data_IF_330713638576
#
_entry.id   IF_330713638576
#
_cell.length_a   1.000
_cell.length_b   1.000
_cell.length_c   1.000
_cell.angle_alpha   90.00
_cell.angle_beta   90.00
_cell.angle_gamma   90.00
#
_symmetry.space_group_name_H-M   'P 1'
#
loop_
_entity.id
_entity.type
_entity.pdbx_description
1 polymer ?
#
# COMPACT_ATOMS: atom_id res chain seq x y z
N UNK A 1 20.51 32.15 23.68
CA UNK A 1 20.40 30.97 23.90
C UNK A 1 19.38 30.55 23.26
N UNK A 2 19.36 30.08 22.33
CA UNK A 2 18.07 29.42 21.53
C UNK A 2 18.40 27.86 21.43
N UNK A 3 17.41 27.06 22.27
CA UNK A 3 17.26 25.52 22.50
C UNK A 3 15.67 25.76 22.52
N UNK A 4 14.78 26.13 21.20
CA UNK A 4 13.44 25.93 21.29
C UNK A 4 13.63 25.87 19.40
N UNK A 5 13.56 24.09 18.64
CA UNK A 5 13.36 24.23 17.27
C UNK A 5 13.52 22.54 16.83
N UNK A 6 14.50 22.22 17.15
CA UNK A 6 15.07 20.74 16.85
C UNK A 6 13.82 19.97 16.85
N UNK A 7 12.91 20.08 17.85
CA UNK A 7 11.97 18.70 17.89
C UNK A 7 10.77 19.01 17.18
N UNK A 8 10.29 20.31 16.45
CA UNK A 8 9.56 20.20 16.06
C UNK A 8 9.83 20.07 14.43
N UNK A 9 10.89 20.16 14.04
CA UNK A 9 11.03 19.95 12.62
C UNK A 9 11.34 18.63 12.68
N UNK A 10 11.87 18.09 13.18
CA UNK A 10 11.98 16.09 13.35
C UNK A 10 10.40 15.67 13.32
N UNK A 11 9.32 16.23 13.89
CA UNK A 11 8.14 15.65 13.73
C UNK A 11 7.90 16.33 12.34
N UNK A 12 7.88 16.93 11.59
CA UNK A 12 7.31 17.65 10.53
C UNK A 12 7.54 16.92 9.60
N UNK A 13 9.18 16.90 9.65
CA UNK A 13 9.81 15.62 8.53
C UNK A 13 9.38 14.43 8.34
N UNK A 14 9.27 14.21 9.64
CA UNK A 14 8.54 12.52 9.75
C UNK A 14 6.86 12.30 9.39
N UNK A 15 5.85 13.64 9.50
CA UNK A 15 4.99 12.85 8.93
C UNK A 15 4.80 13.54 7.70
N UNK A 16 5.97 14.22 6.69
CA UNK A 16 5.92 14.01 5.36
C UNK A 16 6.54 13.37 4.69
N UNK A 17 7.40 12.88 5.16
CA UNK A 17 7.91 11.62 5.02
C UNK A 17 6.73 10.33 4.79
N UNK A 18 5.87 10.05 6.05
CA UNK A 18 4.85 9.41 6.03
C UNK A 18 4.22 9.38 4.84
N UNK A 19 3.10 10.82 4.54
CA UNK A 19 2.79 10.78 3.95
C UNK A 19 3.31 10.54 2.71
N UNK A 20 4.53 10.38 2.23
CA UNK A 20 5.23 10.31 1.30
C UNK A 20 5.08 8.83 0.41
N UNK A 21 5.27 8.31 1.88
CA UNK A 21 5.37 6.83 1.75
C UNK A 21 3.74 6.16 1.72
N UNK A 22 2.66 6.69 1.76
CA UNK A 22 1.36 6.85 1.81
C UNK A 22 0.99 6.72 0.38
N UNK A 23 1.41 7.60 -0.40
CA UNK A 23 1.73 8.02 -1.71
C UNK A 23 1.90 6.73 -2.66
N UNK A 24 3.23 6.47 -2.56
CA UNK A 24 3.95 5.29 -2.95
C UNK A 24 2.93 4.03 -2.98
N UNK A 25 2.50 3.64 -1.54
CA UNK A 25 1.79 2.62 -1.24
C UNK A 25 0.51 2.75 -1.80
N UNK A 26 0.11 3.82 -2.15
CA UNK A 26 -1.19 3.57 -2.50
C UNK A 26 -1.26 3.13 -4.46
N UNK A 27 -0.01 3.70 -4.73
CA UNK A 27 0.22 3.59 -6.28
C UNK A 27 0.53 2.00 -6.72
N UNK A 28 1.35 1.57 -5.69
CA UNK A 28 1.64 -0.06 -5.71
C UNK A 28 0.55 -0.78 -5.26
N UNK A 29 -0.43 -0.70 -4.22
CA UNK A 29 -1.85 -1.37 -4.14
C UNK A 29 -2.62 -0.97 -5.65
N UNK A 30 -2.69 0.33 -6.35
CA UNK A 30 -3.48 0.02 -7.32
C UNK A 30 -2.85 -0.94 -8.53
N UNK A 31 -1.60 -0.89 -8.80
CA UNK A 31 -1.04 -1.68 -9.71
C UNK A 31 -1.13 -3.09 -9.38
N UNK A 32 -0.88 -3.33 -8.14
CA UNK A 32 -1.37 -4.92 -7.74
C UNK A 32 -2.96 -5.35 -8.03
N UNK A 33 -4.34 -4.13 -8.19
CA UNK A 33 -5.40 -4.68 -7.76
C UNK A 33 -5.58 -4.59 -10.00
N UNK A 34 -4.61 -3.31 -10.52
CA UNK A 34 -4.78 -3.99 -12.07
C UNK A 34 -4.32 -4.88 -12.39
N UNK A 35 -3.05 -5.67 -11.92
CA UNK A 35 -2.20 -6.54 -12.32
C UNK A 35 -3.41 -7.85 -12.13
N UNK A 36 -4.10 -7.91 -10.79
CA UNK A 36 -5.06 -9.23 -10.24
C UNK A 36 -6.13 -8.83 -11.44
N UNK A 37 -7.05 -7.94 -11.61
CA UNK A 37 -8.01 -7.14 -12.54
C UNK A 37 -6.79 -8.44 -14.29
N UNK A 38 -6.13 -7.77 -14.59
CA UNK A 38 -5.35 -7.95 -16.10
C UNK A 38 -5.53 -9.76 -16.24
N UNK A 39 -4.94 -10.21 -15.13
CA UNK A 39 -4.16 -11.58 -15.09
C UNK A 39 -5.90 -12.02 -15.07
N UNK A 40 -7.04 -11.86 -14.79
CA UNK A 40 -8.05 -12.44 -15.08
C UNK A 40 -8.57 -13.53 -16.92
N UNK A 41 -8.12 -11.94 -17.57
CA UNK A 41 -8.24 -12.15 -19.20
C UNK A 41 -7.05 -12.59 -19.65
N UNK A 42 -5.70 -13.16 -18.97
CA UNK A 42 -4.68 -13.56 -19.65
C UNK A 42 -4.79 -15.22 -19.94
N UNK A 43 -4.76 -15.88 -21.25
CA UNK A 43 -4.75 -16.84 -21.63
C UNK A 43 -3.07 -17.43 -22.20
N UNK A 44 -2.67 -18.93 -21.87
CA UNK A 44 -1.62 -19.09 -22.14
C UNK A 44 -1.31 -18.89 -23.83
N UNK A 45 -2.21 -18.64 -24.67
CA UNK A 45 -2.05 -18.69 -25.76
C UNK A 45 -2.75 -20.37 -26.29
N UNK A 46 -2.32 -20.49 -28.19
CA UNK A 46 -2.88 -21.76 -28.03
C UNK A 46 -1.46 -22.60 -28.49
N UNK A 47 -1.62 -23.91 -27.82
CA UNK A 47 -1.09 -25.00 -28.17
C UNK A 47 -1.48 -25.96 -29.07
N UNK A 48 -0.64 -25.93 -30.16
CA UNK A 48 -1.27 -25.92 -31.49
C UNK A 48 -0.24 -27.45 -31.70
N UNK A 49 -0.90 -28.70 -30.90
CA UNK A 49 -0.59 -29.89 -31.36
C UNK A 49 -1.81 -31.07 -31.04
N UNK A 50 -3.28 -30.55 -30.66
CA UNK A 50 -3.69 -31.32 -30.49
C UNK A 50 -4.00 -33.09 -29.79
N UNK A 51 -2.82 -32.74 -28.97
CA UNK A 51 -2.27 -34.14 -28.49
C UNK A 51 -2.85 -33.60 -26.40
N UNK A 52 -2.55 -34.80 -25.77
CA UNK A 52 -2.63 -34.79 -24.14
C UNK A 52 -1.38 -33.93 -23.56
N UNK A 53 -0.43 -34.01 -24.16
CA UNK A 53 0.81 -33.26 -23.60
C UNK A 53 0.36 -31.49 -23.79
N UNK A 54 0.34 -31.60 -24.76
CA UNK A 54 -0.16 -30.20 -25.17
C UNK A 54 -1.10 -29.47 -24.68
N UNK A 55 -2.64 -30.43 -24.36
CA UNK A 55 -3.22 -29.84 -22.80
C UNK A 55 -3.00 -29.61 -22.05
N UNK A 56 -2.23 -30.72 -21.48
CA UNK A 56 -2.16 -30.58 -20.22
C UNK A 56 -0.82 -29.35 -19.74
N UNK A 57 0.09 -28.80 -20.46
CA UNK A 57 0.79 -28.08 -20.67
C UNK A 57 -0.04 -26.99 -20.42
N UNK A 58 -0.68 -26.39 -21.27
CA UNK A 58 -1.63 -25.17 -21.43
C UNK A 58 -2.53 -24.96 -19.98
N UNK A 59 -2.76 -26.52 -19.58
CA UNK A 59 -3.98 -26.38 -18.54
C UNK A 59 -2.63 -25.71 -17.08
N UNK A 60 -1.67 -26.25 -17.16
CA UNK A 60 -0.58 -25.46 -16.10
C UNK A 60 -0.29 -24.55 -16.09
N UNK A 61 0.01 -24.00 -17.22
CA UNK A 61 0.02 -22.67 -17.41
C UNK A 61 -1.49 -21.53 -17.19
N UNK A 62 -2.22 -22.07 -17.44
CA UNK A 62 -3.66 -21.41 -17.50
C UNK A 62 -4.10 -21.29 -15.64
N UNK A 63 -3.55 -22.56 -14.72
CA UNK A 63 -3.52 -22.42 -13.25
C UNK A 63 -2.30 -21.25 -12.67
N UNK A 64 -1.35 -21.57 -13.56
CA UNK A 64 -0.54 -20.63 -12.46
C UNK A 64 -0.49 -19.19 -13.09
N UNK A 65 -1.20 -19.00 -14.44
CA UNK A 65 -1.60 -17.52 -14.74
C UNK A 65 -2.60 -17.27 -13.39
N UNK A 66 -3.84 -17.53 -14.00
CA UNK A 66 -5.30 -17.25 -13.53
C UNK A 66 -5.74 -18.07 -12.34
N UNK A 67 -5.10 -19.22 -11.27
CA UNK A 67 -5.95 -20.36 -10.62
C UNK A 67 -6.07 -19.40 -9.14
N UNK A 68 -6.29 -20.28 -8.49
CA UNK A 68 -7.05 -19.07 -7.07
C UNK A 68 -6.13 -19.05 -5.81
N UNK A 69 -4.89 -20.64 -6.00
CA UNK A 69 -3.57 -20.31 -5.02
C UNK A 69 -2.43 -20.15 -5.90
N UNK A 70 -1.13 -19.77 -5.49
CA UNK A 70 -0.06 -19.72 -5.86
C UNK A 70 0.15 -18.90 -7.62
N UNK A 71 -0.99 -18.43 -7.87
CA UNK A 71 -1.46 -18.29 -9.44
C UNK A 71 -0.74 -16.57 -9.08
N UNK A 72 -0.40 -15.60 -10.48
CA UNK A 72 -0.25 -14.81 -10.32
C UNK A 72 -1.42 -13.94 -9.61
N UNK A 73 -2.64 -14.00 -10.23
CA UNK A 73 -3.73 -13.46 -9.82
C UNK A 73 -3.94 -13.44 -8.23
N UNK A 74 -3.22 -14.44 -7.94
CA UNK A 74 -3.93 -14.73 -6.32
C UNK A 74 -2.95 -13.94 -5.89
N UNK A 75 -1.50 -14.20 -6.07
CA UNK A 75 0.06 -13.54 -5.51
C UNK A 75 -0.64 -11.95 -5.70
N UNK A 76 -1.10 -11.25 -6.69
CA UNK A 76 -1.75 -9.92 -6.72
C UNK A 76 -2.51 -9.39 -5.89
N UNK A 77 -3.42 -9.94 -5.59
CA UNK A 77 -4.49 -10.01 -4.77
C UNK A 77 -4.09 -9.78 -3.34
N UNK A 78 -3.32 -11.07 -3.17
CA UNK A 78 -2.55 -10.87 -1.47
C UNK A 78 -1.50 -9.83 -1.68
N UNK A 79 -1.04 -9.23 -1.89
CA UNK A 79 -0.34 -8.70 -1.91
C UNK A 79 -0.82 -6.89 -1.87
N UNK A 80 -2.27 -6.65 -2.91
CA UNK A 80 -2.82 -5.56 -3.18
C UNK A 80 -3.73 -5.27 -1.29
N UNK A 81 -3.94 -6.88 -0.56
CA UNK A 81 -4.76 -6.48 0.19
C UNK A 81 -3.43 -6.27 1.47
N UNK A 82 -2.63 -6.68 1.62
CA UNK A 82 -1.49 -6.63 2.92
C UNK A 82 -0.51 -4.65 2.80
N UNK A 83 -1.37 -4.06 1.17
CA UNK A 83 -0.64 -2.79 0.73
C UNK A 83 -1.93 -2.08 1.47
N UNK A 84 -2.92 -2.34 1.68
CA UNK A 84 -4.25 -1.88 2.06
C UNK A 84 -3.92 -1.81 3.73
N UNK A 85 -3.77 -2.89 3.59
CA UNK A 85 -3.57 -3.19 5.84
C UNK A 85 -2.78 -1.60 5.76
N UNK A 86 -1.18 -2.05 5.65
CA UNK A 86 -0.33 -0.98 5.49
C UNK A 86 -0.72 0.63 5.57
N UNK A 87 -1.57 1.07 4.61
CA UNK A 87 -2.45 1.82 4.20
C UNK A 87 -3.12 2.94 4.90
N UNK A 88 -3.77 1.49 6.07
CA UNK A 88 -4.95 1.90 7.04
C UNK A 88 -3.55 2.13 8.03
N UNK A 89 -2.88 1.51 8.49
CA UNK A 89 -1.89 1.43 9.61
C UNK A 89 -1.33 2.82 9.44
N UNK A 90 -0.80 3.10 8.32
CA UNK A 90 -0.14 4.70 8.03
C UNK A 90 -1.00 5.98 8.17
N UNK A 91 -2.24 5.55 7.95
CA UNK A 91 -3.19 6.34 8.20
C UNK A 91 -3.52 7.43 9.40
N UNK A 92 -3.81 6.09 10.32
CA UNK A 92 -4.31 6.05 11.62
C UNK A 92 -3.03 6.76 12.34
N UNK A 93 -1.20 6.87 12.45
CA UNK A 93 -0.18 7.61 12.83
C UNK A 93 -0.23 8.77 12.55
N UNK A 94 -0.98 9.15 11.30
CA UNK A 94 -0.94 10.36 10.43
C UNK A 94 -2.16 11.12 11.26
N UNK A 95 -3.02 10.63 11.71
CA UNK A 95 -4.02 11.10 12.33
C UNK A 95 -3.63 11.23 14.11
N UNK A 96 -2.80 10.19 14.49
CA UNK A 96 -2.71 10.73 15.62
C UNK A 96 -1.26 11.93 16.22
N UNK A 97 -0.38 11.77 14.88
CA UNK A 97 -0.20 13.18 14.49
C UNK A 97 -0.96 14.40 14.24
N UNK A 98 -2.03 14.78 14.01
CA UNK A 98 -2.89 15.67 13.57
C UNK A 98 -3.41 15.96 14.92
N UNK A 99 -3.95 15.10 15.91
CA UNK A 99 -4.50 15.20 17.33
C UNK A 99 -3.79 15.94 18.41
N UNK A 100 -1.97 15.24 18.33
CA UNK A 100 -1.00 16.28 19.05
C UNK A 100 -0.61 17.23 18.56
N UNK A 101 -0.62 17.96 17.39
CA UNK A 101 -0.64 19.15 17.01
C UNK A 101 -1.56 19.92 17.57
N UNK A 102 -3.05 19.75 17.18
CA UNK A 102 -4.14 20.51 17.50
C UNK A 102 -3.68 20.41 19.49
N UNK A 103 -3.81 20.00 20.17
CA UNK A 103 -3.42 19.74 21.57
C UNK A 103 -2.56 20.22 21.97
N UNK A 104 -1.28 20.54 21.30
CA UNK A 104 0.15 21.02 21.22
C UNK A 104 -0.42 22.68 21.29
N UNK A 105 -1.34 23.06 20.01
CA UNK A 105 -1.62 24.50 19.59
C UNK A 105 -2.55 25.13 20.77
N UNK A 106 -3.44 24.30 21.31
CA UNK A 106 -4.31 24.45 22.72
C UNK A 106 -3.71 24.92 23.97
N UNK A 107 -2.45 24.46 24.16
CA UNK A 107 -1.79 24.37 25.26
C UNK A 107 -0.76 25.40 25.18
N UNK A 108 -0.41 26.07 23.99
CA UNK A 108 0.44 27.30 23.96
C UNK A 108 -0.33 28.33 23.88
N UNK A 109 -1.71 28.44 23.64
CA UNK A 109 -3.22 29.55 23.53
C UNK A 109 -2.92 29.63 24.87
N UNK A 110 -3.43 28.96 26.01
CA UNK A 110 -4.23 28.84 27.51
C UNK A 110 -2.53 29.30 28.60
N UNK A 111 -1.38 28.95 27.41
CA UNK A 111 -0.33 29.33 28.64
C UNK A 111 0.07 30.85 28.13
N UNK A 112 -0.31 31.52 26.70
CA UNK A 112 -0.31 32.71 26.69
C UNK A 112 -1.00 33.70 27.31
N UNK A 113 -2.36 32.86 27.26
CA UNK A 113 -3.63 33.97 27.93
C UNK A 113 -3.63 34.19 29.78
N UNK A 114 -2.26 33.39 30.05
CA UNK A 114 -1.84 33.35 31.61
C UNK A 114 -0.98 34.08 31.80
N UNK A 115 -0.31 35.08 31.23
CA UNK A 115 1.26 35.65 31.13
C UNK A 115 0.65 36.69 30.82
#
# INVERSE_FOLDING_TARGET
MGLVSRSGETARVDYDKLRGAIKDLIAARDEALDLEQQSQHINPGELTAFDDTTDKAREAFQQRMTGDEGSLRSAARDIHKILQEKIEAYNAVLAEYGLAEENASVAQRDTERRS
#
